data_IF_620492065211
#
_entry.id   IF_620492065211
#
_cell.length_a   1.000
_cell.length_b   1.000
_cell.length_c   1.000
_cell.angle_alpha   90.00
_cell.angle_beta   90.00
_cell.angle_gamma   90.00
#
_symmetry.space_group_name_H-M   'P 1'
#
loop_
_entity.id
_entity.type
_entity.pdbx_description
1 polymer ?
#
# COMPACT_ATOMS: atom_id res chain seq x y z
N UNK A 1 -17.23 -52.41 -87.56
CA UNK A 1 -17.17 -53.62 -86.50
C UNK A 1 -18.11 -53.56 -84.92
N UNK A 2 -19.35 -54.01 -84.88
CA UNK A 2 -19.94 -53.59 -83.58
C UNK A 2 -19.93 -55.38 -82.79
N UNK A 3 -18.64 -55.09 -81.95
CA UNK A 3 -18.83 -56.56 -80.94
C UNK A 3 -20.18 -56.09 -80.08
N UNK A 4 -20.72 -56.98 -79.87
CA UNK A 4 -21.91 -57.20 -78.60
C UNK A 4 -23.24 -56.17 -78.40
N UNK A 5 -22.81 -55.29 -79.70
CA UNK A 5 -24.40 -54.10 -79.52
C UNK A 5 -24.04 -53.20 -78.92
N UNK A 6 -22.44 -53.04 -78.46
CA UNK A 6 -22.42 -51.60 -78.04
C UNK A 6 -21.68 -50.92 -79.55
N UNK A 7 -22.05 -49.27 -79.99
CA UNK A 7 -21.36 -48.85 -80.80
C UNK A 7 -20.02 -48.08 -80.32
N UNK A 8 -19.38 -47.75 -80.71
CA UNK A 8 -17.81 -47.13 -80.34
C UNK A 8 -18.55 -45.38 -80.07
N UNK A 9 -19.26 -44.98 -80.96
CA UNK A 9 -20.36 -43.91 -80.13
C UNK A 9 -20.56 -44.17 -78.91
N UNK A 10 -21.43 -44.81 -78.39
CA UNK A 10 -22.03 -45.70 -77.09
C UNK A 10 -21.03 -45.64 -75.53
N UNK A 11 -19.62 -45.96 -76.22
CA UNK A 11 -19.21 -46.01 -75.35
C UNK A 11 -18.06 -44.53 -75.49
N UNK A 12 -18.03 -44.11 -76.53
CA UNK A 12 -17.62 -42.31 -76.71
C UNK A 12 -18.56 -41.84 -75.40
N UNK A 13 -19.88 -41.74 -75.73
CA UNK A 13 -20.22 -41.33 -75.24
C UNK A 13 -20.31 -41.28 -73.66
N UNK A 14 -20.44 -42.28 -73.05
CA UNK A 14 -20.29 -42.91 -71.79
C UNK A 14 -18.60 -42.41 -71.68
N UNK A 15 -17.67 -42.29 -71.87
CA UNK A 15 -16.41 -41.92 -71.78
C UNK A 15 -17.03 -40.24 -71.51
N UNK A 16 -16.95 -39.86 -72.76
CA UNK A 16 -17.21 -38.23 -72.15
C UNK A 16 -18.60 -37.66 -71.56
N UNK A 17 -18.87 -38.52 -71.21
CA UNK A 17 -20.25 -37.97 -70.15
C UNK A 17 -19.25 -38.07 -68.67
N UNK A 18 -18.73 -39.67 -68.50
CA UNK A 18 -18.18 -39.53 -67.07
C UNK A 18 -17.18 -38.63 -66.91
N UNK A 19 -16.03 -38.27 -67.90
CA UNK A 19 -15.41 -36.98 -67.48
C UNK A 19 -15.97 -35.84 -67.51
N UNK A 20 -16.97 -35.62 -68.12
CA UNK A 20 -18.11 -34.23 -67.85
C UNK A 20 -18.06 -34.36 -66.24
N UNK A 21 -18.70 -35.50 -65.90
CA UNK A 21 -19.07 -35.76 -64.49
C UNK A 21 -18.04 -35.96 -63.42
N UNK A 22 -16.84 -36.00 -63.75
CA UNK A 22 -15.35 -35.86 -62.84
C UNK A 22 -14.72 -34.66 -63.00
N UNK A 23 -14.70 -34.00 -64.01
CA UNK A 23 -14.73 -33.07 -64.16
C UNK A 23 -15.17 -31.80 -62.85
N UNK A 24 -17.08 -31.50 -63.40
CA UNK A 24 -17.80 -30.99 -62.65
C UNK A 24 -17.65 -31.17 -61.07
N UNK A 25 -17.60 -32.55 -60.91
CA UNK A 25 -17.06 -32.89 -59.63
C UNK A 25 -16.05 -32.24 -58.83
N UNK A 26 -14.90 -32.15 -59.34
CA UNK A 26 -13.79 -31.67 -58.67
C UNK A 26 -13.72 -30.40 -59.06
N UNK A 27 -14.35 -29.44 -59.50
CA UNK A 27 -14.85 -28.33 -59.85
C UNK A 27 -15.51 -27.93 -58.60
N UNK A 28 -16.33 -28.23 -58.54
CA UNK A 28 -17.42 -28.47 -57.06
C UNK A 28 -16.93 -28.52 -55.97
N UNK A 29 -16.00 -29.61 -55.60
CA UNK A 29 -15.07 -29.67 -54.31
C UNK A 29 -13.77 -28.95 -54.71
N UNK A 30 -13.43 -28.24 -55.40
CA UNK A 30 -12.19 -26.97 -55.28
C UNK A 30 -13.01 -25.94 -54.74
N UNK A 31 -14.26 -25.94 -55.16
CA UNK A 31 -14.58 -24.40 -54.60
C UNK A 31 -15.16 -24.53 -53.28
N UNK A 32 -15.92 -25.79 -53.09
CA UNK A 32 -15.99 -25.48 -51.45
C UNK A 32 -14.61 -26.44 -50.45
N UNK A 33 -13.39 -26.35 -50.83
CA UNK A 33 -12.26 -26.26 -50.40
C UNK A 33 -12.19 -24.92 -49.95
N UNK A 34 -11.84 -24.11 -51.25
CA UNK A 34 -11.94 -22.90 -51.08
C UNK A 34 -12.75 -21.96 -50.29
N UNK A 35 -14.00 -22.34 -49.86
CA UNK A 35 -14.64 -21.69 -49.40
C UNK A 35 -14.55 -22.08 -47.36
N UNK A 36 -14.29 -23.27 -47.13
CA UNK A 36 -13.82 -23.99 -45.77
C UNK A 36 -12.70 -23.49 -45.96
N UNK A 37 -11.98 -23.36 -46.67
CA UNK A 37 -10.44 -22.33 -46.41
C UNK A 37 -10.81 -20.97 -46.13
N UNK A 38 -11.26 -20.26 -46.66
CA UNK A 38 -11.62 -19.10 -46.82
C UNK A 38 -12.44 -18.66 -44.93
N UNK A 39 -13.58 -19.68 -44.84
CA UNK A 39 -14.42 -19.70 -43.63
C UNK A 39 -12.71 -20.09 -42.49
N UNK A 40 -12.08 -21.13 -42.69
CA UNK A 40 -11.44 -20.98 -41.56
C UNK A 40 -10.36 -19.64 -41.35
N UNK A 41 -9.58 -19.57 -42.07
CA UNK A 41 -9.20 -18.21 -42.47
C UNK A 41 -9.65 -16.98 -41.65
N UNK A 42 -11.00 -16.94 -41.95
CA UNK A 42 -11.43 -15.82 -41.43
C UNK A 42 -11.59 -16.02 -39.56
N UNK A 43 -12.47 -17.45 -39.43
CA UNK A 43 -12.52 -17.57 -37.90
C UNK A 43 -11.04 -17.43 -37.10
N UNK A 44 -10.15 -18.10 -37.86
CA UNK A 44 -8.32 -18.15 -37.10
C UNK A 44 -8.19 -16.42 -37.01
N UNK A 45 -8.78 -15.74 -38.02
CA UNK A 45 -7.96 -14.06 -37.69
C UNK A 45 -9.24 -13.50 -37.03
N UNK A 46 -10.44 -13.88 -36.50
CA UNK A 46 -11.30 -13.59 -35.57
C UNK A 46 -10.48 -14.14 -34.05
N UNK A 47 -10.16 -15.14 -33.70
CA UNK A 47 -9.89 -15.85 -32.80
C UNK A 47 -8.48 -14.99 -32.57
N UNK A 48 -7.93 -15.09 -33.39
CA UNK A 48 -6.24 -13.65 -32.95
C UNK A 48 -6.59 -12.64 -32.35
N UNK A 49 -7.69 -11.53 -33.07
CA UNK A 49 -7.86 -10.69 -32.84
C UNK A 49 -8.34 -10.71 -31.14
N UNK A 50 -9.24 -11.27 -30.96
CA UNK A 50 -10.19 -11.55 -29.54
C UNK A 50 -8.83 -12.05 -28.10
N UNK A 51 -8.09 -12.55 -29.00
CA UNK A 51 -7.27 -13.19 -28.08
C UNK A 51 -5.76 -12.04 -27.48
N UNK A 52 -5.84 -11.07 -28.83
CA UNK A 52 -4.92 -9.55 -29.01
C UNK A 52 -5.37 -8.69 -27.75
N UNK A 53 -7.22 -8.78 -27.79
CA UNK A 53 -7.85 -7.88 -26.90
C UNK A 53 -7.75 -8.48 -25.50
N UNK A 54 -8.05 -9.42 -25.40
CA UNK A 54 -7.83 -10.37 -23.94
C UNK A 54 -6.31 -9.89 -23.38
N UNK A 55 -5.64 -9.95 -24.09
CA UNK A 55 -3.71 -9.67 -23.68
C UNK A 55 -3.61 -8.21 -23.53
N UNK A 56 -4.11 -7.44 -24.31
CA UNK A 56 -4.08 -5.66 -23.78
C UNK A 56 -4.68 -5.39 -23.02
N UNK A 57 -6.15 -5.90 -22.36
CA UNK A 57 -6.45 -6.14 -21.20
C UNK A 57 -6.17 -6.46 -19.97
N UNK A 58 -5.54 -8.01 -20.18
CA UNK A 58 -4.49 -8.35 -18.92
C UNK A 58 -3.21 -7.07 -18.74
N UNK A 59 -2.64 -7.12 -20.08
CA UNK A 59 -1.23 -5.79 -19.39
C UNK A 59 -2.04 -5.03 -18.63
N UNK A 60 -2.89 -4.13 -19.22
CA UNK A 60 -3.55 -2.74 -18.47
C UNK A 60 -4.19 -3.30 -16.86
N UNK A 61 -4.51 -4.37 -16.71
CA UNK A 61 -5.18 -5.00 -15.65
C UNK A 61 -3.67 -5.41 -15.03
N UNK A 62 -2.98 -5.45 -15.46
CA UNK A 62 -1.80 -6.35 -14.53
C UNK A 62 -0.49 -4.63 -14.45
N UNK A 63 -0.69 -3.72 -14.87
CA UNK A 63 -0.09 -2.02 -14.41
C UNK A 63 -0.73 -1.92 -13.63
N UNK A 64 -2.56 -1.79 -13.41
CA UNK A 64 -2.75 -1.33 -12.53
C UNK A 64 -2.41 -1.58 -10.94
N UNK A 65 -2.36 -3.36 -10.97
CA UNK A 65 -2.38 -3.84 -10.02
C UNK A 65 -1.06 -3.59 -9.55
N UNK A 66 0.06 -3.81 -10.46
CA UNK A 66 1.50 -3.21 -9.87
C UNK A 66 1.07 -1.74 -9.49
N UNK A 67 0.31 -0.50 -10.01
CA UNK A 67 1.00 0.30 -9.33
C UNK A 67 0.08 0.54 -7.93
N UNK A 68 -1.05 -0.29 -7.22
CA UNK A 68 -1.41 -0.47 -6.37
C UNK A 68 -0.58 -0.99 -5.60
N UNK A 69 0.02 -1.82 -5.69
CA UNK A 69 1.21 -2.72 -5.02
C UNK A 69 2.63 -1.95 -4.99
N UNK A 70 2.70 -0.62 -5.48
CA UNK A 70 3.75 -0.02 -5.41
C UNK A 70 3.84 1.10 -4.74
N UNK A 71 2.08 1.76 -4.55
CA UNK A 71 1.36 2.69 -3.43
C UNK A 71 1.26 2.26 -2.18
N UNK A 72 0.73 1.26 -2.26
CA UNK A 72 0.74 0.31 -0.39
C UNK A 72 1.75 0.17 0.46
N UNK A 73 3.26 -0.52 -0.95
CA UNK A 73 4.29 -0.08 -0.21
C UNK A 73 4.72 1.09 0.38
N UNK A 74 4.79 2.11 -0.56
CA UNK A 74 4.93 3.33 -0.13
C UNK A 74 4.15 3.76 1.03
N UNK A 75 3.28 3.42 0.90
CA UNK A 75 2.19 3.18 2.72
C UNK A 75 2.75 3.01 3.41
N UNK A 76 3.25 1.61 3.33
CA UNK A 76 3.70 0.99 4.64
C UNK A 76 5.28 1.29 4.89
N UNK A 77 6.04 2.08 3.86
CA UNK A 77 7.23 2.59 4.66
C UNK A 77 7.28 4.25 5.17
N UNK A 78 5.69 4.47 5.04
CA UNK A 78 5.63 6.08 5.35
C UNK A 78 5.16 5.21 6.78
N UNK A 79 4.14 4.42 7.04
CA UNK A 79 3.80 4.09 8.26
C UNK A 79 5.20 3.45 9.32
N UNK A 80 6.11 2.76 8.67
CA UNK A 80 6.87 2.35 9.29
C UNK A 80 8.02 3.61 9.98
N UNK A 81 8.02 4.76 9.13
CA UNK A 81 8.84 5.69 9.44
C UNK A 81 8.14 6.35 10.94
N UNK A 82 6.64 6.42 10.78
CA UNK A 82 6.10 7.08 11.73
C UNK A 82 6.47 6.68 12.69
N UNK A 83 5.98 4.69 12.86
CA UNK A 83 6.24 3.95 13.90
C UNK A 83 7.80 4.19 14.49
N UNK A 84 8.67 4.77 13.66
CA UNK A 84 10.25 4.82 14.49
C UNK A 84 10.04 6.44 15.14
N UNK A 85 9.36 7.11 14.70
CA UNK A 85 8.76 8.60 15.11
C UNK A 85 8.51 8.36 16.53
N UNK A 86 7.29 7.49 16.45
CA UNK A 86 6.79 7.44 17.53
C UNK A 86 7.89 6.74 18.97
N UNK A 87 8.29 5.46 18.64
CA UNK A 87 8.71 4.68 19.54
C UNK A 87 10.21 5.34 19.98
N UNK A 88 10.78 7.04 18.49
CA UNK A 88 11.95 7.83 19.75
C UNK A 88 11.20 8.87 20.60
N UNK A 89 9.84 9.21 20.46
CA UNK A 89 8.82 9.77 21.29
C UNK A 89 8.93 8.82 22.58
N UNK A 90 8.54 8.06 22.48
CA UNK A 90 8.42 7.26 23.80
C UNK A 90 9.61 7.08 24.75
N UNK A 91 10.71 6.57 23.91
CA UNK A 91 11.83 6.98 24.75
C UNK A 91 12.26 8.19 25.46
N UNK A 92 12.30 9.34 25.11
CA UNK A 92 12.35 10.54 25.14
C UNK A 92 11.40 10.80 26.38
N UNK A 93 10.59 9.75 26.17
CA UNK A 93 9.02 9.82 27.67
C UNK A 93 9.90 9.39 28.60
N UNK A 94 9.90 7.81 28.59
CA UNK A 94 10.84 7.49 29.23
C UNK A 94 11.70 7.84 30.30
N UNK A 95 13.06 8.69 29.76
CA UNK A 95 13.73 8.99 30.21
C UNK A 95 13.20 10.05 31.73
N UNK A 96 12.72 11.17 30.59
CA UNK A 96 11.60 12.14 31.41
C UNK A 96 10.92 11.86 32.67
N UNK A 97 9.97 10.51 32.90
CA UNK A 97 9.37 9.79 33.55
C UNK A 97 10.34 9.30 34.69
N UNK A 98 11.20 8.78 34.35
CA UNK A 98 12.57 8.16 35.31
C UNK A 98 13.00 9.42 36.52
N UNK A 99 13.31 10.98 35.37
CA UNK A 99 13.98 11.78 36.32
C UNK A 99 13.39 12.45 36.83
N UNK A 100 11.48 12.73 36.47
CA UNK A 100 10.22 13.36 37.30
C UNK A 100 10.29 12.18 38.35
N UNK A 101 10.56 10.97 38.79
CA UNK A 101 10.30 9.85 39.68
C UNK A 101 11.55 10.25 40.67
N UNK A 102 12.79 10.09 39.97
CA UNK A 102 13.56 10.35 41.30
C UNK A 102 13.62 11.85 41.56
N UNK A 103 13.27 12.86 40.93
CA UNK A 103 12.77 14.02 41.96
C UNK A 103 11.73 14.25 42.99
N UNK A 104 10.43 13.18 42.50
CA UNK A 104 9.71 13.28 43.91
C UNK A 104 9.84 12.43 44.56
N UNK A 105 10.66 11.29 44.85
CA UNK A 105 11.05 10.53 45.67
C UNK A 105 12.54 11.23 46.28
N UNK A 106 13.08 12.38 45.99
CA UNK A 106 13.60 13.25 46.85
C UNK A 106 12.96 14.34 47.44
N UNK A 107 11.82 14.76 46.70
CA UNK A 107 11.28 15.64 47.61
C UNK A 107 10.08 14.80 48.71
N UNK A 108 9.85 13.77 48.77
CA UNK A 108 9.53 12.92 49.77
C UNK A 108 9.84 12.41 50.61
N UNK A 109 11.36 12.34 50.47
CA UNK A 109 12.54 12.23 51.42
C UNK A 109 12.74 13.29 52.23
N UNK A 110 13.00 14.56 51.46
CA UNK A 110 13.13 15.72 52.27
C UNK A 110 11.70 16.23 53.06
N UNK A 111 10.07 15.61 52.67
CA UNK A 111 9.46 15.72 53.09
C UNK A 111 9.11 15.08 54.94
N UNK A 112 9.71 13.83 54.62
CA UNK A 112 9.52 13.16 55.49
C UNK A 112 11.09 13.42 56.41
N UNK A 113 12.16 14.22 56.08
CA UNK A 113 12.26 14.89 57.22
C UNK A 113 12.22 16.04 57.41
N UNK A 114 11.77 17.16 57.26
CA UNK A 114 10.95 18.01 57.73
C UNK A 114 10.12 17.76 59.11
N UNK A 115 9.15 16.68 58.51
CA UNK A 115 8.37 16.24 59.48
C UNK A 115 8.86 15.26 60.64
N UNK A 116 10.02 14.54 60.43
CA UNK A 116 10.78 14.21 61.78
C UNK A 116 11.14 15.04 62.91
N UNK A 117 11.82 16.53 61.64
CA UNK A 117 12.49 17.22 62.21
C UNK A 117 11.61 18.04 63.51
N UNK A 118 10.62 18.69 62.62
CA UNK A 118 9.00 18.87 63.17
C UNK A 118 8.74 18.59 64.44
N UNK A 119 8.63 16.79 64.99
CA UNK A 119 8.44 16.28 65.71
C UNK A 119 9.14 15.86 67.00
N UNK A 120 10.49 16.85 66.71
CA UNK A 120 11.78 16.80 67.84
C UNK A 120 12.51 15.99 67.78
N UNK A 121 12.18 14.50 66.73
CA UNK A 121 13.43 13.45 66.60
C UNK A 121 14.77 13.93 66.47
N UNK A 122 15.70 13.44 66.54
CA UNK A 122 16.77 14.04 66.56
C UNK A 122 17.21 13.37 64.73
N UNK A 123 16.18 13.58 63.60
CA UNK A 123 16.61 12.99 62.65
C UNK A 123 18.13 13.73 61.86
N UNK A 124 18.65 12.42 61.21
CA UNK A 124 19.83 12.46 60.67
C UNK A 124 19.33 12.94 59.29
N UNK A 125 19.89 13.67 58.98
CA UNK A 125 19.98 14.02 57.44
C UNK A 125 20.12 12.78 56.23
N UNK A 126 19.34 12.87 55.96
CA UNK A 126 19.50 11.27 54.62
C UNK A 126 20.62 11.93 53.74
N UNK A 127 21.64 11.04 53.40
CA UNK A 127 22.48 11.21 52.44
C UNK A 127 22.26 11.44 51.28
N UNK A 128 21.74 11.37 50.12
CA UNK A 128 20.43 11.92 49.77
C UNK A 128 20.54 13.20 49.46
N UNK A 129 19.97 13.45 50.81
CA UNK A 129 19.70 15.20 50.61
C UNK A 129 20.86 16.14 50.75
N UNK A 130 22.00 15.39 51.75
CA UNK A 130 23.33 16.25 52.12
C UNK A 130 24.05 16.21 50.79
N UNK A 131 24.05 15.32 49.66
CA UNK A 131 24.86 15.29 48.84
C UNK A 131 24.36 16.33 47.74
N UNK A 132 23.07 16.56 47.36
CA UNK A 132 22.58 17.28 46.30
C UNK A 132 22.42 18.62 47.11
N UNK A 133 23.06 18.66 48.34
CA UNK A 133 22.70 20.36 49.15
C UNK A 133 24.21 20.44 48.76
N UNK A 134 25.25 19.89 48.84
CA UNK A 134 26.80 20.07 48.77
C UNK A 134 26.71 20.57 46.83
N UNK A 135 26.28 19.63 46.54
CA UNK A 135 26.20 20.08 44.80
C UNK A 135 25.82 21.51 44.22
N UNK A 136 24.63 21.77 44.87
CA UNK A 136 23.53 22.77 44.92
C UNK A 136 24.70 24.19 45.61
N UNK A 137 25.18 23.84 46.53
CA UNK A 137 26.29 25.00 47.04
C UNK A 137 27.67 25.16 46.57
N UNK A 138 27.87 24.32 45.02
CA UNK A 138 28.80 24.39 43.98
C UNK A 138 28.06 25.28 42.84
N UNK A 139 26.89 25.32 42.76
CA UNK A 139 26.17 25.93 41.40
C UNK A 139 26.00 27.44 41.77
N UNK A 140 26.34 28.17 40.89
CA UNK A 140 25.82 29.30 41.07
C UNK A 140 24.38 29.99 40.77
N UNK A 141 23.77 30.99 41.76
CA UNK A 141 22.62 31.05 42.05
C UNK A 141 21.72 31.28 41.27
N UNK A 142 22.26 31.71 40.34
CA UNK A 142 21.60 32.28 39.01
C UNK A 142 20.85 31.25 38.09
N UNK A 143 21.23 30.13 38.10
CA UNK A 143 20.73 28.74 37.53
C UNK A 143 19.21 27.82 38.17
N UNK A 144 18.95 28.01 39.21
CA UNK A 144 18.15 27.50 39.79
C UNK A 144 16.69 28.23 39.41
N UNK A 145 16.93 29.24 38.82
CA UNK A 145 15.47 30.06 38.37
C UNK A 145 15.06 29.60 36.83
N UNK A 146 15.56 29.14 36.11
CA UNK A 146 15.55 28.57 34.90
C UNK A 146 14.97 27.42 34.57
N UNK A 147 14.95 26.03 35.26
CA UNK A 147 14.11 25.55 34.87
C UNK A 147 12.90 25.13 35.21
N UNK A 148 11.94 25.58 35.73
CA UNK A 148 10.57 26.00 35.98
C UNK A 148 10.21 26.61 34.53
N UNK A 149 10.61 27.51 34.37
CA UNK A 149 9.51 28.43 33.14
C UNK A 149 10.09 27.56 31.59
N UNK A 150 10.86 26.55 31.26
CA UNK A 150 10.93 25.65 30.16
C UNK A 150 9.73 24.41 29.94
N UNK A 151 9.29 24.26 30.96
CA UNK A 151 8.28 22.79 31.58
C UNK A 151 6.78 23.82 30.76
N UNK A 152 6.43 25.03 31.45
CA UNK A 152 5.57 25.35 31.04
C UNK A 152 5.62 26.04 29.63
N UNK A 153 6.42 26.32 28.67
CA UNK A 153 6.21 27.15 27.61
C UNK A 153 6.49 26.05 26.46
N UNK A 154 6.04 24.83 26.87
CA UNK A 154 6.00 23.55 25.92
C UNK A 154 5.27 23.03 26.56
N UNK A 155 4.41 22.93 27.06
CA UNK A 155 2.68 22.61 27.52
C UNK A 155 2.09 23.78 26.95
N UNK A 156 2.26 24.81 26.97
CA UNK A 156 0.98 25.93 26.20
C UNK A 156 1.27 25.97 24.75
N UNK A 157 2.47 25.37 24.40
CA UNK A 157 2.62 24.94 22.53
C UNK A 157 1.67 23.93 22.46
N UNK A 158 1.39 22.95 23.21
CA UNK A 158 0.41 21.63 22.88
C UNK A 158 -1.12 22.04 23.22
N UNK A 159 -1.25 22.65 24.14
CA UNK A 159 -2.81 22.94 24.13
C UNK A 159 -3.21 24.45 23.24
N UNK A 160 -2.04 24.92 23.09
CA UNK A 160 -2.77 26.18 21.69
C UNK A 160 -3.05 25.35 20.37
N UNK A 161 -2.19 24.16 19.99
CA UNK A 161 -2.69 23.51 18.63
C UNK A 161 -3.75 22.89 18.75
N UNK A 162 -4.37 22.10 19.87
CA UNK A 162 -5.27 21.72 20.32
C UNK A 162 -6.56 22.63 20.50
N UNK A 163 -6.54 23.51 20.44
CA UNK A 163 -7.62 25.17 20.50
C UNK A 163 -8.66 25.28 19.45
N UNK A 164 -7.80 25.20 18.28
CA UNK A 164 -8.47 25.73 16.85
C UNK A 164 -9.55 24.59 16.58
N UNK A 165 -10.47 25.04 17.25
CA UNK A 165 -11.81 24.20 16.59
C UNK A 165 -12.62 25.28 15.53
N UNK A 166 -11.96 24.60 14.33
CA UNK A 166 -12.43 25.32 12.93
C UNK A 166 -12.93 24.20 11.96
N UNK A 167 -14.56 24.60 12.08
CA UNK A 167 -15.14 23.63 11.38
C UNK A 167 -14.60 23.33 10.09
N UNK A 168 -13.65 22.51 9.62
CA UNK A 168 -13.61 22.11 8.58
C UNK A 168 -14.87 21.66 7.44
N UNK A 169 -15.61 22.45 6.50
CA UNK A 169 -16.57 22.22 5.51
C UNK A 169 -16.12 20.82 5.18
N UNK A 170 -16.38 19.73 4.71
CA UNK A 170 -16.39 18.70 4.05
C UNK A 170 -17.70 18.78 3.21
N UNK A 171 -17.13 19.59 2.04
CA UNK A 171 -17.77 19.75 0.68
C UNK A 171 -17.86 18.53 0.02
N UNK A 172 -18.64 17.63 0.16
CA UNK A 172 -18.82 16.28 -0.64
C UNK A 172 -19.83 17.02 -1.80
N UNK A 173 -18.20 16.83 -3.33
CA UNK A 173 -19.22 16.91 -4.69
C UNK A 173 -19.01 15.41 -5.21
N UNK A 174 -19.90 14.92 -5.67
CA UNK A 174 -19.99 14.05 -6.19
C UNK A 174 -19.96 14.43 -8.08
N UNK A 175 -19.19 13.72 -8.41
CA UNK A 175 -18.87 14.15 -9.82
C UNK A 175 -19.82 12.43 -10.66
N UNK A 176 -20.95 13.11 -11.36
CA UNK A 176 -22.16 12.53 -12.00
C UNK A 176 -21.22 12.20 -13.48
N UNK A 177 -21.30 10.87 -13.62
CA UNK A 177 -21.28 10.40 -14.95
C UNK A 177 -22.21 11.09 -16.20
N UNK A 178 -20.79 11.86 -16.86
CA UNK A 178 -21.35 11.32 -18.44
C UNK A 178 -20.12 11.26 -19.51
#
# INVERSE_FOLDING_TARGET
MWWKGISFSDMMYVTKRNMDKAVTNLTVHLTQVLDVLASAKKHLTQRIHCVDDQVKLQIELSRKTGEKVDNGQRELYQVGCNVADIQSIVYSLEGKMEDLEKKKNFANVGVAYLINFANGERAIMPDILQERTQLLENLNPCMLAIQEDKFLTGLKGLMDDLGDDKPRHLTRTASARC
#
